data_IF_413341982115
#
_entry.id   IF_413341982115
#
_cell.length_a   1.000
_cell.length_b   1.000
_cell.length_c   1.000
_cell.angle_alpha   90.00
_cell.angle_beta   90.00
_cell.angle_gamma   90.00
#
_symmetry.space_group_name_H-M   'P 1'
#
loop_
_entity.id
_entity.type
_entity.pdbx_description
1 polymer ?
#
# COMPACT_ATOMS: atom_id res chain seq x y z
N UNK A 1 14.36 -3.29 -28.58
CA UNK A 1 13.08 -3.17 -29.26
C UNK A 1 12.28 -2.58 -27.85
N UNK A 2 11.98 -1.42 -27.83
CA UNK A 2 10.97 -0.98 -26.57
C UNK A 2 9.25 -1.03 -27.04
N UNK A 3 8.74 -1.90 -26.33
CA UNK A 3 6.77 -1.88 -26.79
C UNK A 3 6.30 -1.66 -25.52
N UNK A 4 5.86 0.14 -25.75
CA UNK A 4 5.21 0.87 -24.81
C UNK A 4 3.77 0.47 -25.33
N UNK A 5 2.82 0.66 -24.72
CA UNK A 5 1.41 0.42 -24.85
C UNK A 5 1.20 1.61 -24.73
N UNK A 6 0.36 2.81 -25.84
CA UNK A 6 -0.23 4.41 -25.57
C UNK A 6 -1.53 4.32 -23.77
N UNK A 7 -1.40 4.02 -22.91
CA UNK A 7 -2.66 3.72 -22.08
C UNK A 7 -2.46 5.58 -21.83
N UNK A 8 -3.54 5.82 -22.19
CA UNK A 8 -4.13 7.24 -22.08
C UNK A 8 -4.41 7.58 -20.35
N UNK A 9 -4.01 7.64 -19.73
CA UNK A 9 -4.35 7.83 -18.48
C UNK A 9 -5.51 8.97 -18.05
N UNK A 10 -6.78 8.71 -17.50
CA UNK A 10 -6.65 9.80 -16.99
C UNK A 10 -6.52 10.77 -16.30
N UNK A 11 -6.02 11.96 -17.03
CA UNK A 11 -5.80 13.15 -16.36
C UNK A 11 -6.75 13.74 -15.82
N UNK A 12 -6.57 14.39 -14.27
CA UNK A 12 -7.02 14.64 -13.27
C UNK A 12 -8.74 14.50 -13.41
N UNK A 13 -9.06 13.68 -12.53
CA UNK A 13 -10.29 13.02 -12.89
C UNK A 13 -10.56 14.48 -11.02
N UNK A 14 -11.40 15.47 -11.20
CA UNK A 14 -12.04 16.28 -10.25
C UNK A 14 -12.25 15.67 -8.84
N UNK A 15 -13.05 14.67 -8.80
CA UNK A 15 -14.02 13.87 -7.64
C UNK A 15 -12.94 12.79 -7.62
N UNK A 16 -11.31 12.60 -7.56
CA UNK A 16 -10.29 11.77 -6.88
C UNK A 16 -10.11 12.28 -5.69
N UNK A 17 -10.38 11.80 -4.74
CA UNK A 17 -9.57 11.75 -3.46
C UNK A 17 -7.75 11.35 -3.62
N UNK A 18 -6.70 12.29 -2.53
CA UNK A 18 -5.72 11.15 -2.28
C UNK A 18 -5.33 10.64 -0.96
N UNK A 19 -5.17 9.36 -0.68
CA UNK A 19 -4.75 9.21 0.71
C UNK A 19 -3.39 9.00 0.73
N UNK A 20 -2.81 8.78 1.50
CA UNK A 20 -1.27 8.41 1.95
C UNK A 20 -1.41 7.58 3.01
N UNK A 21 -0.24 6.63 2.42
CA UNK A 21 -0.59 5.20 3.62
C UNK A 21 1.18 5.11 3.94
N UNK A 22 1.54 5.31 5.02
CA UNK A 22 2.60 5.34 5.43
C UNK A 22 2.92 4.31 6.57
N UNK A 23 4.37 3.65 6.45
CA UNK A 23 5.36 3.14 7.88
C UNK A 23 5.32 4.22 8.45
N UNK A 24 4.91 4.86 9.62
CA UNK A 24 5.19 6.00 9.96
C UNK A 24 6.08 5.89 11.17
N UNK A 25 7.50 6.34 11.14
CA UNK A 25 8.77 6.57 11.83
C UNK A 25 8.75 4.58 12.17
N UNK A 26 8.77 4.26 10.85
CA UNK A 26 9.64 3.16 10.86
C UNK A 26 10.96 2.49 11.09
N UNK A 27 11.23 1.90 12.26
CA UNK A 27 12.24 2.02 12.71
C UNK A 27 12.82 0.60 12.16
N UNK A 28 14.14 0.62 11.02
CA UNK A 28 14.61 -0.30 10.36
C UNK A 28 15.75 -1.40 10.96
N UNK A 29 15.32 -2.55 11.83
CA UNK A 29 16.61 -2.61 11.89
C UNK A 29 17.73 -3.29 11.64
N UNK A 30 18.99 -2.99 12.12
CA UNK A 30 20.27 -3.49 10.93
C UNK A 30 20.41 -5.29 11.18
N UNK A 31 19.60 -5.38 10.37
CA UNK A 31 19.25 -6.92 9.89
C UNK A 31 19.42 -7.00 8.33
N UNK A 32 19.76 -7.56 7.48
CA UNK A 32 20.01 -7.68 6.01
C UNK A 32 18.50 -8.16 5.39
N UNK A 33 17.77 -8.38 5.42
CA UNK A 33 16.13 -8.10 5.24
C UNK A 33 15.17 -7.98 6.27
N UNK A 34 14.31 -6.98 6.79
CA UNK A 34 13.55 -6.48 6.86
C UNK A 34 12.33 -6.60 6.33
N UNK A 35 11.30 -7.05 7.21
CA UNK A 35 9.82 -7.05 6.25
C UNK A 35 9.16 -6.30 7.38
N UNK A 36 8.54 -5.15 7.33
CA UNK A 36 7.92 -4.01 8.03
C UNK A 36 6.42 -4.03 7.43
N UNK A 37 5.40 -4.33 8.68
CA UNK A 37 3.89 -4.34 8.34
C UNK A 37 3.33 -3.03 8.98
N UNK A 38 2.62 -2.13 7.82
CA UNK A 38 1.55 -1.12 9.02
C UNK A 38 0.26 -1.85 8.50
N UNK A 39 -0.89 -1.55 9.49
CA UNK A 39 -1.97 -1.51 9.11
C UNK A 39 -2.57 -0.17 9.28
N UNK A 40 -3.14 -0.10 8.39
CA UNK A 40 -3.51 1.72 8.28
C UNK A 40 -5.41 1.51 7.88
N UNK A 41 -6.11 2.18 9.12
CA UNK A 41 -7.59 2.53 8.66
C UNK A 41 -7.92 3.54 7.72
N UNK A 42 -8.92 3.44 6.85
CA UNK A 42 -8.87 4.55 5.75
C UNK A 42 -9.94 5.79 6.16
N UNK A 43 -9.80 6.81 5.92
CA UNK A 43 -10.09 8.57 6.31
C UNK A 43 -11.73 7.60 6.94
N UNK A 44 -12.52 8.43 7.81
CA UNK A 44 -13.86 7.99 8.44
C UNK A 44 -14.80 8.72 6.91
N UNK A 45 -14.63 9.77 5.98
CA UNK A 45 -15.10 9.80 5.07
C UNK A 45 -14.98 9.19 3.86
N UNK A 46 -13.82 8.21 3.64
CA UNK A 46 -14.18 7.60 2.70
C UNK A 46 -14.15 5.72 3.19
N UNK A 47 -14.77 6.04 4.10
CA UNK A 47 -15.27 4.08 4.38
C UNK A 47 -16.39 4.32 4.52
N UNK A 48 -17.64 5.57 4.14
CA UNK A 48 -18.72 6.02 4.42
C UNK A 48 -19.76 5.11 2.74
N UNK A 49 -18.85 4.84 1.78
CA UNK A 49 -19.22 4.49 0.58
C UNK A 49 -17.92 3.74 -0.61
N UNK A 50 -17.83 3.20 -1.23
CA UNK A 50 -17.69 2.39 -2.03
C UNK A 50 -16.40 3.42 -2.75
N UNK A 51 -15.31 3.17 -2.67
CA UNK A 51 -14.19 3.99 -4.04
C UNK A 51 -13.37 3.21 -4.55
N UNK A 52 -12.63 4.04 -5.51
CA UNK A 52 -12.23 3.29 -6.17
C UNK A 52 -10.57 3.38 -6.68
N UNK A 53 -9.79 2.81 -6.70
CA UNK A 53 -8.11 2.78 -6.90
C UNK A 53 -8.10 3.20 -8.24
N UNK A 54 -8.10 4.43 -8.59
CA UNK A 54 -7.45 5.00 -10.15
C UNK A 54 -5.72 5.20 -10.18
N UNK A 55 -5.47 5.77 -9.64
CA UNK A 55 -3.46 6.03 -9.43
C UNK A 55 -3.35 5.03 -8.32
N UNK A 56 -1.92 4.53 -8.23
CA UNK A 56 -0.89 4.11 -7.32
C UNK A 56 0.68 4.84 -7.60
N UNK A 57 1.26 5.53 -6.63
CA UNK A 57 2.45 5.91 -6.40
C UNK A 57 3.06 5.86 -5.48
N UNK A 58 4.45 5.38 -5.77
CA UNK A 58 5.61 5.51 -4.38
C UNK A 58 5.36 6.15 -3.52
N UNK A 59 5.27 6.13 -2.38
CA UNK A 59 5.79 7.44 -1.11
C UNK A 59 7.56 6.96 -0.72
N UNK A 60 8.75 7.30 -0.42
CA UNK A 60 9.39 7.29 0.27
C UNK A 60 10.31 8.18 0.03
N UNK A 61 10.64 7.97 1.50
CA UNK A 61 11.39 8.92 2.54
C UNK A 61 12.80 8.74 1.87
N UNK A 62 13.41 10.38 1.69
CA UNK A 62 14.68 10.77 0.46
C UNK A 62 15.74 10.54 1.68
N UNK A 63 16.61 9.54 0.79
CA UNK A 63 17.66 8.85 1.47
C UNK A 63 17.71 7.82 1.31
N UNK A 64 16.26 6.85 1.93
CA UNK A 64 15.77 5.86 1.87
C UNK A 64 15.48 4.75 0.24
N UNK A 65 15.46 5.96 -0.77
CA UNK A 65 15.59 4.93 -2.28
C UNK A 65 15.97 3.79 -2.68
N UNK A 66 17.61 3.17 -1.96
CA UNK A 66 18.13 2.40 -2.26
C UNK A 66 17.75 1.02 -1.40
N UNK A 67 17.13 1.61 0.15
CA UNK A 67 16.89 0.40 1.22
C UNK A 67 15.16 0.24 0.85
N UNK A 68 14.56 0.79 0.71
CA UNK A 68 13.00 0.17 0.20
C UNK A 68 13.05 -0.48 -0.87
N UNK A 69 13.28 -1.75 -1.32
CA UNK A 69 13.11 -2.86 -2.44
C UNK A 69 11.90 -3.03 -3.24
N UNK A 70 10.87 -3.71 -2.05
CA UNK A 70 9.62 -3.58 -2.87
C UNK A 70 8.35 -3.33 -1.77
N UNK A 71 7.25 -2.37 -2.15
CA UNK A 71 5.86 -2.05 -1.08
C UNK A 71 4.78 -2.76 -2.06
N UNK A 72 4.23 -3.49 -1.10
CA UNK A 72 2.68 -4.00 -1.51
C UNK A 72 1.74 -3.36 -0.22
N UNK A 73 0.68 -3.08 -1.33
CA UNK A 73 -0.51 -2.65 -0.57
C UNK A 73 -1.91 -4.21 -0.57
N UNK A 74 -2.02 -4.01 0.47
CA UNK A 74 -3.19 -5.21 0.86
C UNK A 74 -4.58 -4.59 1.26
N UNK A 75 -5.95 -5.36 0.93
CA UNK A 75 -7.11 -5.00 1.10
C UNK A 75 -7.44 -6.19 2.56
N UNK A 76 -7.59 -5.83 3.16
CA UNK A 76 -8.32 -6.62 4.87
C UNK A 76 -10.20 -7.19 4.41
N UNK A 77 -10.22 -8.14 4.15
CA UNK A 77 -11.62 -8.73 4.21
C UNK A 77 -12.00 -9.06 5.73
N UNK A 78 -12.41 -8.37 6.37
CA UNK A 78 -13.23 -8.18 7.61
C UNK A 78 -14.74 -7.52 7.71
N UNK A 79 -15.48 -8.51 8.84
CA UNK A 79 -16.89 -7.80 8.65
C UNK A 79 -16.77 -7.01 9.82
N UNK A 80 -15.68 -7.45 10.84
CA UNK A 80 -15.59 -7.03 11.61
C UNK A 80 -15.01 -5.27 11.97
N UNK A 81 -15.65 -4.62 13.18
CA UNK A 81 -14.90 -3.09 13.00
C UNK A 81 -13.22 -3.48 13.74
N UNK A 82 -12.54 -3.93 12.64
CA UNK A 82 -11.14 -4.27 13.02
C UNK A 82 -10.47 -2.55 12.96
N UNK A 83 -10.27 -2.35 14.54
CA UNK A 83 -10.00 -0.89 14.93
C UNK A 83 -8.56 -1.18 15.52
N UNK A 84 -7.54 -2.46 15.24
CA UNK A 84 -6.36 -1.93 15.50
C UNK A 84 -5.44 -1.79 14.52
N UNK A 85 -4.83 -0.51 14.64
CA UNK A 85 -3.88 -0.28 13.90
C UNK A 85 -2.66 -1.04 14.29
N UNK A 86 -1.29 -1.16 13.37
CA UNK A 86 -0.16 -1.80 13.63
C UNK A 86 0.73 -1.10 13.06
N UNK A 87 2.06 -1.38 13.08
CA UNK A 87 2.74 -0.71 12.40
C UNK A 87 4.56 -1.13 13.09
N UNK A 88 4.98 -2.10 12.77
CA UNK A 88 6.48 -3.21 13.37
C UNK A 88 6.60 -3.80 12.49
N UNK A 89 7.43 -5.14 12.51
CA UNK A 89 7.84 -5.78 12.01
C UNK A 89 7.14 -6.96 11.85
N UNK A 90 7.07 -7.39 10.57
CA UNK A 90 5.46 -8.14 10.04
C UNK A 90 5.88 -9.91 10.58
N UNK A 91 6.88 -10.19 10.84
CA UNK A 91 7.11 -11.80 11.80
C UNK A 91 6.99 -11.11 13.41
N UNK A 92 6.87 -10.09 13.93
CA UNK A 92 6.55 -9.87 15.32
C UNK A 92 5.36 -10.38 15.95
N UNK A 93 5.19 -11.38 17.16
CA UNK A 93 4.14 -11.71 17.96
C UNK A 93 3.10 -10.89 17.98
N UNK A 94 3.77 -9.52 18.39
CA UNK A 94 2.78 -8.37 18.34
C UNK A 94 1.83 -8.38 17.22
N UNK A 95 1.82 -8.65 15.82
CA UNK A 95 1.34 -8.35 14.65
C UNK A 95 0.08 -8.77 15.45
N UNK A 96 -1.11 -7.82 15.15
CA UNK A 96 -2.90 -8.29 15.06
C UNK A 96 -3.16 -9.55 13.89
N UNK A 97 -3.82 -10.37 15.02
CA UNK A 97 -4.37 -12.09 14.10
C UNK A 97 -5.30 -11.40 12.84
N UNK A 98 -5.90 -10.47 12.92
CA UNK A 98 -6.61 -10.04 11.80
C UNK A 98 -5.57 -9.60 10.82
N UNK A 99 -4.57 -9.44 10.57
CA UNK A 99 -3.70 -9.27 9.85
C UNK A 99 -3.86 -10.23 8.68
N UNK A 100 -4.36 -11.39 8.92
CA UNK A 100 -3.97 -12.72 8.02
C UNK A 100 -4.81 -12.22 7.48
N UNK A 101 -5.93 -11.40 7.31
CA UNK A 101 -7.12 -11.68 6.77
C UNK A 101 -7.31 -10.30 5.07
N UNK A 102 -5.92 -9.64 5.56
CA UNK A 102 -5.21 -8.66 4.77
C UNK A 102 -4.47 -9.81 3.27
N UNK A 103 -5.28 -10.68 2.91
CA UNK A 103 -4.60 -11.09 1.36
C UNK A 103 -4.90 -10.74 -0.11
N UNK A 104 -5.84 -10.22 -0.29
CA UNK A 104 -6.07 -9.44 -1.32
C UNK A 104 -4.89 -8.28 -1.92
N UNK A 105 -4.40 -8.32 -2.89
CA UNK A 105 -3.30 -7.60 -3.35
C UNK A 105 -3.86 -6.49 -4.10
N UNK A 106 -3.66 -5.40 -4.04
CA UNK A 106 -4.49 -3.93 -4.47
C UNK A 106 -2.84 -3.56 -5.65
N UNK A 107 -2.53 -3.30 -4.74
CA UNK A 107 -0.76 -2.92 -5.38
C UNK A 107 0.14 -3.78 -4.56
N UNK A 108 1.25 -3.21 -6.17
CA UNK A 108 2.76 -4.14 -5.79
C UNK A 108 3.16 -2.21 -5.88
N UNK A 109 4.60 -2.60 -5.58
CA UNK A 109 5.99 -1.41 -6.87
C UNK A 109 7.17 -2.24 -5.76
N UNK A 110 7.95 -2.31 -6.64
CA UNK A 110 9.56 -2.38 -6.40
C UNK A 110 10.66 -0.96 -7.37
N UNK A 111 11.49 -1.08 -6.67
CA UNK A 111 12.92 -0.07 -6.86
C UNK A 111 12.98 -0.18 -9.10
N UNK A 112 12.53 0.73 -9.06
CA UNK A 112 12.49 1.03 -10.61
C UNK A 112 10.81 1.20 -11.33
N UNK A 113 10.01 0.82 -10.46
CA UNK A 113 8.46 1.15 -10.85
C UNK A 113 8.08 2.49 -11.15
N UNK A 114 7.27 2.97 -11.99
CA UNK A 114 6.90 4.36 -11.96
C UNK A 114 5.54 4.10 -11.65
N UNK A 115 4.33 5.14 -11.47
CA UNK A 115 3.20 5.29 -11.18
C UNK A 115 2.12 3.92 -11.67
N UNK A 116 1.57 3.98 -11.49
CA UNK A 116 0.60 2.57 -11.68
C UNK A 116 -0.86 3.60 -11.97
N UNK A 117 -1.56 3.81 -13.39
CA UNK A 117 -3.14 3.63 -13.35
C UNK A 117 -3.53 2.71 -13.68
N UNK A 118 -5.01 3.03 -13.31
CA UNK A 118 -5.85 1.80 -13.48
C UNK A 118 -6.66 2.33 -14.67
N UNK A 119 -6.95 1.72 -16.16
CA UNK A 119 -8.16 1.58 -16.84
C UNK A 119 -9.19 1.68 -16.42
N UNK A 120 -10.39 2.45 -16.91
CA UNK A 120 -11.29 3.50 -16.83
C UNK A 120 -12.56 1.86 -16.66
N UNK A 121 -12.14 0.56 -17.25
CA UNK A 121 -12.77 -0.67 -17.69
C UNK A 121 -12.42 -1.32 -16.17
N UNK A 122 -11.31 -1.14 -15.82
CA UNK A 122 -10.78 -2.13 -14.60
C UNK A 122 -10.36 -1.48 -13.64
N UNK A 123 -11.12 -0.63 -12.54
CA UNK A 123 -10.77 -0.28 -11.24
C UNK A 123 -11.28 -1.04 -10.48
N UNK A 124 -10.27 -1.23 -9.20
CA UNK A 124 -10.71 -2.01 -8.16
C UNK A 124 -10.92 -1.29 -6.78
N UNK A 125 -12.60 -1.45 -6.37
CA UNK A 125 -13.54 -1.07 -5.91
C UNK A 125 -12.65 -2.11 -3.97
N UNK A 126 -13.12 -1.04 -2.86
CA UNK A 126 -12.51 -0.84 -1.83
C UNK A 126 -13.20 -0.39 -0.37
N UNK A 127 -13.33 -0.85 0.45
CA UNK A 127 -14.10 -0.16 1.30
C UNK A 127 -13.59 0.49 2.82
N UNK A 128 -12.50 -0.70 3.85
CA UNK A 128 -12.30 -0.41 4.99
C UNK A 128 -10.72 -0.19 5.26
N UNK A 129 -9.90 -1.37 5.29
CA UNK A 129 -8.82 -1.30 5.68
C UNK A 129 -7.79 -1.75 4.63
N UNK A 130 -6.30 -0.97 4.94
CA UNK A 130 -5.49 -1.79 3.88
C UNK A 130 -4.19 -2.17 5.47
N UNK A 131 -3.46 -3.26 4.92
CA UNK A 131 -1.91 -3.53 5.16
C UNK A 131 -1.22 -2.89 3.96
N UNK A 132 0.11 -2.71 4.79
CA UNK A 132 1.38 -2.07 3.51
C UNK A 132 2.77 -3.09 4.15
N UNK A 133 3.04 -3.61 3.32
CA UNK A 133 4.31 -4.93 3.62
C UNK A 133 5.38 -3.82 2.51
N UNK A 134 6.45 -3.56 3.23
CA UNK A 134 7.87 -2.58 3.01
C UNK A 134 8.90 -3.73 2.99
N UNK A 135 8.93 -4.60 2.15
CA UNK A 135 10.47 -4.81 1.92
C UNK A 135 12.15 -4.55 2.14
N UNK A 136 12.29 -4.35 3.59
CA UNK A 136 13.79 -3.56 3.10
C UNK A 136 14.83 -4.48 3.33
N UNK A 137 15.75 -3.90 2.31
CA UNK A 137 16.91 -4.87 2.39
C UNK A 137 18.26 -3.68 2.48
N UNK A 138 19.30 -4.30 3.58
CA UNK A 138 19.85 -3.57 3.81
C UNK A 138 21.36 -4.12 3.21
N UNK A 139 22.17 -3.30 2.92
CA UNK A 139 23.41 -4.21 1.83
C UNK A 139 24.33 -4.55 2.86
#
# INVERSE_FOLDING_TARGET
>A
MLLQYPVKFPANDPDAKTMTILAKNAQVPAERTTYWCAIVRLDEDLQKQKHHVIKLEPVITPGMEQIVHHMEVFHCVTDEDATEEYNGNCQSKSRPKMSHMCSKVLAAWSMGASTVYYPKEVKKCFLKLFIITHRIESE
#
